data_IF_478392060945
#
_entry.id   IF_478392060945
#
_cell.length_a   1.000
_cell.length_b   1.000
_cell.length_c   1.000
_cell.angle_alpha   90.00
_cell.angle_beta   90.00
_cell.angle_gamma   90.00
#
_symmetry.space_group_name_H-M   'P 1'
#
loop_
_entity.id
_entity.type
_entity.pdbx_description
1 polymer ?
#
# COMPACT_ATOMS: atom_id res chain seq x y z
N UNK A 1 11.27 -1.21 -1.91
CA UNK A 1 11.48 0.17 -1.82
C UNK A 1 11.71 0.67 -0.28
N UNK A 2 11.14 0.41 0.53
CA UNK A 2 11.19 1.35 1.82
C UNK A 2 12.94 0.65 2.74
N UNK A 3 12.93 -0.07 2.28
CA UNK A 3 14.74 -1.21 2.27
C UNK A 3 15.24 -0.30 1.61
N UNK A 4 14.98 -0.28 0.43
CA UNK A 4 16.05 0.02 -0.69
C UNK A 4 16.73 1.52 -0.53
N UNK A 5 15.64 2.25 -0.08
CA UNK A 5 16.02 4.07 0.32
C UNK A 5 16.47 3.98 2.15
N UNK A 6 16.58 2.32 3.12
CA UNK A 6 17.08 2.44 4.32
C UNK A 6 16.24 3.33 5.17
N UNK A 7 14.54 3.80 4.48
CA UNK A 7 13.47 3.83 5.31
C UNK A 7 13.69 3.29 6.17
N UNK A 8 13.29 3.52 7.95
CA UNK A 8 12.70 2.39 8.68
C UNK A 8 11.47 2.78 9.20
N UNK A 9 10.62 1.39 9.31
CA UNK A 9 9.17 1.84 10.45
C UNK A 9 9.15 0.52 10.69
N UNK A 10 9.16 0.76 11.84
CA UNK A 10 8.98 -0.58 13.29
C UNK A 10 7.59 -0.87 13.21
N UNK A 11 6.16 -0.25 13.16
CA UNK A 11 5.20 0.05 13.18
C UNK A 11 4.19 0.02 11.96
N UNK A 12 3.04 -0.75 11.71
CA UNK A 12 2.29 -1.06 10.50
C UNK A 12 2.15 0.63 9.89
N UNK A 13 1.36 1.47 11.15
CA UNK A 13 1.05 2.92 10.92
C UNK A 13 2.75 3.80 10.70
N UNK A 14 3.49 3.26 10.89
CA UNK A 14 5.00 3.84 10.39
C UNK A 14 5.22 3.20 8.93
N UNK A 15 4.95 2.16 9.22
CA UNK A 15 4.59 1.90 6.95
C UNK A 15 3.96 2.74 6.17
N UNK A 16 2.60 3.00 7.03
CA UNK A 16 2.01 3.56 6.30
C UNK A 16 2.68 5.14 5.88
N UNK A 17 2.87 6.14 7.14
CA UNK A 17 3.38 7.20 7.18
C UNK A 17 4.07 7.15 6.23
N UNK A 18 5.18 6.41 6.08
CA UNK A 18 7.10 6.23 5.21
C UNK A 18 6.38 6.34 3.69
N UNK A 19 5.43 5.51 3.29
CA UNK A 19 5.12 5.55 2.04
C UNK A 19 4.42 6.78 1.62
N UNK A 20 3.64 7.09 2.31
CA UNK A 20 3.04 8.54 2.07
C UNK A 20 4.01 9.25 2.07
N UNK A 21 4.90 9.67 2.76
CA UNK A 21 5.60 10.37 2.55
C UNK A 21 6.98 10.60 1.55
N UNK A 22 7.01 9.25 1.51
CA UNK A 22 8.74 9.25 0.23
C UNK A 22 8.66 8.71 -0.64
N UNK A 23 7.17 8.21 -1.05
CA UNK A 23 6.69 8.06 -2.62
C UNK A 23 5.98 8.19 -3.24
N UNK A 24 4.88 8.68 -2.25
CA UNK A 24 3.08 9.46 -2.83
C UNK A 24 3.47 10.80 -2.94
N UNK A 25 4.26 11.65 -2.13
CA UNK A 25 4.08 13.01 -2.11
C UNK A 25 5.47 13.50 -2.91
N UNK A 26 6.44 12.44 -3.18
CA UNK A 26 7.40 12.76 -4.27
C UNK A 26 7.26 12.28 -5.85
N UNK A 27 5.88 11.96 -5.69
CA UNK A 27 4.98 11.49 -7.21
C UNK A 27 5.49 10.05 -7.75
N UNK A 28 6.19 9.72 -6.63
CA UNK A 28 6.63 8.42 -7.52
C UNK A 28 5.63 6.94 -7.51
N UNK A 29 4.79 7.26 -6.41
CA UNK A 29 3.16 6.49 -6.92
C UNK A 29 2.06 7.95 -6.46
N UNK A 30 1.22 7.01 -6.94
CA UNK A 30 -0.21 8.00 -7.36
C UNK A 30 -1.01 8.08 -5.89
N UNK A 31 -1.71 9.00 -5.80
CA UNK A 31 -2.40 9.42 -4.41
C UNK A 31 -3.67 7.80 -4.41
N UNK A 32 -4.09 7.16 -5.80
CA UNK A 32 -4.80 6.13 -5.46
C UNK A 32 -4.19 4.87 -4.66
N UNK A 33 -2.38 4.61 -5.11
CA UNK A 33 -2.02 3.79 -4.84
C UNK A 33 -2.12 3.73 -3.06
N UNK A 34 -1.37 5.40 -2.82
CA UNK A 34 -1.86 5.51 -0.82
C UNK A 34 -2.95 4.93 -0.31
N UNK A 35 -4.29 5.85 -0.85
CA UNK A 35 -5.54 5.50 -0.18
C UNK A 35 -5.82 3.59 -0.31
N UNK A 36 -5.58 3.19 -1.71
CA UNK A 36 -5.43 1.66 -1.91
C UNK A 36 -4.72 0.24 -0.55
N UNK A 37 -3.96 1.19 -0.39
CA UNK A 37 -3.06 0.92 0.71
C UNK A 37 -3.48 0.95 1.80
N UNK A 38 -4.03 2.04 2.29
CA UNK A 38 -4.65 2.32 3.89
C UNK A 38 -5.68 1.60 3.34
N UNK A 39 -6.82 1.61 2.81
CA UNK A 39 -8.08 0.88 2.67
C UNK A 39 -7.61 -0.42 2.86
N UNK A 40 -7.31 -1.10 2.28
CA UNK A 40 -6.78 -2.71 2.42
C UNK A 40 -6.05 -2.63 4.20
N UNK A 41 -5.46 -2.05 4.74
CA UNK A 41 -4.80 -2.15 5.67
C UNK A 41 -5.83 -2.26 6.64
N UNK A 42 -6.51 -1.08 6.42
CA UNK A 42 -7.60 -1.26 7.31
C UNK A 42 -8.60 -1.80 7.89
N UNK A 43 -8.97 -3.14 6.60
CA UNK A 43 -9.87 -3.95 6.37
C UNK A 43 -9.30 -4.90 6.62
N UNK A 44 -8.11 -5.18 6.56
CA UNK A 44 -7.28 -6.74 7.30
C UNK A 44 -7.13 -6.60 8.78
N UNK A 45 -6.82 -5.10 9.29
CA UNK A 45 -6.97 -4.80 10.90
C UNK A 45 -8.30 -5.16 11.38
N UNK A 46 -9.55 -4.53 11.07
CA UNK A 46 -10.70 -5.11 10.89
C UNK A 46 -10.83 -6.66 10.93
N UNK A 47 -10.59 -7.05 10.16
CA UNK A 47 -10.94 -8.44 9.76
C UNK A 47 -10.09 -9.39 10.94
N UNK A 48 -9.10 -8.96 11.47
CA UNK A 48 -8.10 -9.74 12.08
C UNK A 48 -8.66 -9.50 13.88
N UNK A 49 -9.06 -8.46 14.05
CA UNK A 49 -9.34 -8.12 15.11
C UNK A 49 -11.13 -7.09 15.61
N UNK A 50 -11.64 -7.04 14.40
CA UNK A 50 -13.14 -6.75 14.47
C UNK A 50 -14.36 -8.04 14.88
N UNK A 51 -15.23 -7.62 15.74
CA UNK A 51 -16.08 -8.58 15.88
C UNK A 51 -17.12 -9.07 14.61
N UNK A 52 -16.90 -7.94 13.85
CA UNK A 52 -17.43 -8.21 12.37
C UNK A 52 -16.52 -7.98 11.19
N UNK A 53 -16.18 -8.92 10.35
CA UNK A 53 -15.70 -8.45 9.09
C UNK A 53 -16.79 -8.13 7.90
N UNK A 54 -16.72 -7.34 6.91
CA UNK A 54 -17.79 -7.25 5.93
C UNK A 54 -16.74 -6.86 4.50
N UNK A 55 -16.33 -7.78 3.61
CA UNK A 55 -16.02 -7.94 2.78
C UNK A 55 -17.26 -8.66 1.26
N UNK A 56 -17.74 -8.05 0.67
CA UNK A 56 -18.68 -8.75 -0.10
C UNK A 56 -18.09 -8.38 -1.45
N UNK A 57 -18.46 -9.30 -2.33
CA UNK A 57 -17.87 -9.77 -3.59
C UNK A 57 -17.61 -8.48 -4.97
N UNK A 58 -18.77 -7.11 -4.77
CA UNK A 58 -18.60 -6.20 -5.48
C UNK A 58 -17.62 -4.72 -4.54
N UNK A 59 -17.00 -5.11 -3.47
CA UNK A 59 -15.87 -4.55 -2.89
C UNK A 59 -14.69 -5.11 -3.30
N UNK A 60 -14.72 -6.86 -3.47
CA UNK A 60 -13.69 -7.61 -3.97
C UNK A 60 -13.18 -7.40 -5.20
N UNK A 61 -14.02 -7.30 -6.53
CA UNK A 61 -14.19 -6.78 -7.39
C UNK A 61 -13.54 -5.22 -7.85
N UNK A 62 -13.71 -4.32 -6.76
CA UNK A 62 -13.40 -3.20 -7.03
C UNK A 62 -11.99 -2.86 -6.38
N UNK A 63 -11.48 -3.71 -5.40
CA UNK A 63 -10.36 -4.11 -4.51
C UNK A 63 -9.38 -4.56 -5.10
N UNK A 64 -9.46 -5.59 -5.49
CA UNK A 64 -8.65 -6.80 -6.11
C UNK A 64 -7.60 -6.09 -7.47
N UNK A 65 -8.34 -5.30 -8.09
CA UNK A 65 -7.87 -4.82 -9.25
C UNK A 65 -6.60 -3.29 -9.03
N UNK A 66 -7.42 -2.71 -7.58
CA UNK A 66 -6.51 -1.72 -7.14
C UNK A 66 -5.41 -2.17 -6.99
N UNK A 67 -5.38 -3.44 -5.77
CA UNK A 67 -4.16 -4.39 -4.88
C UNK A 67 -2.83 -4.26 -5.82
N UNK A 68 -3.37 -4.57 -7.30
CA UNK A 68 -2.76 -5.60 -8.44
C UNK A 68 -1.99 -3.76 -8.97
N UNK A 69 -2.86 -3.01 -9.32
CA UNK A 69 -1.57 -2.09 -9.68
C UNK A 69 -1.17 -1.91 -9.02
N UNK A 70 -1.41 -1.48 -7.61
CA UNK A 70 -0.75 -1.22 -6.58
C UNK A 70 1.37 -2.04 -6.61
N UNK A 71 0.39 -3.27 -6.52
CA UNK A 71 1.77 -4.22 -6.41
C UNK A 71 2.91 -3.97 -7.60
N UNK A 72 1.85 -4.07 -9.07
CA UNK A 72 2.73 -3.41 -10.05
C UNK A 72 3.62 -2.51 -10.05
N UNK A 73 3.28 -1.18 -9.88
CA UNK A 73 3.93 -0.17 -9.47
C UNK A 73 5.20 -0.31 -8.95
N UNK A 74 4.97 -0.90 -7.52
CA UNK A 74 5.81 -1.22 -6.22
C UNK A 74 6.82 -1.66 -6.99
N UNK A 75 6.83 -2.96 -8.20
CA UNK A 75 7.20 -3.89 -8.53
C UNK A 75 7.99 -2.66 -9.67
N UNK A 76 7.45 -2.15 -10.34
CA UNK A 76 8.50 -0.89 -11.57
C UNK A 76 9.16 0.13 -10.70
N UNK A 77 9.12 0.52 -9.82
CA UNK A 77 9.45 1.45 -9.21
C UNK A 77 11.11 0.92 -8.24
N UNK A 78 10.76 -0.33 -7.57
CA UNK A 78 11.81 -1.24 -7.01
C UNK A 78 12.97 -1.53 -8.35
N UNK A 79 12.54 -2.25 -9.73
CA UNK A 79 13.30 -2.34 -10.31
C UNK A 79 14.08 -0.96 -11.12
N UNK A 80 13.48 -0.34 -11.14
CA UNK A 80 13.95 1.17 -11.90
C UNK A 80 15.01 1.75 -11.00
N UNK A 81 14.74 1.16 -9.68
CA UNK A 81 15.82 1.69 -8.43
C UNK A 81 16.82 0.83 -8.13
N UNK A 82 16.94 -0.44 -9.05
CA UNK A 82 18.40 -1.48 -9.24
C UNK A 82 19.10 -0.86 -10.13
N UNK A 83 18.34 -0.72 -10.93
CA UNK A 83 18.96 -0.29 -12.77
C UNK A 83 19.48 1.51 -12.50
N UNK A 84 19.63 2.43 -11.70
CA UNK A 84 20.08 3.65 -11.70
C UNK A 84 21.25 3.34 -10.75
#
# INVERSE_FOLDING_TARGET
MLLNRHIEANTHNGVKTQLSMHFVRTGLLDLEHSTTFGLLFDKRHSSDYGDFAYCDAALVDVLRPRAEAFINAVEQLVRSERTA
#
